data_IF_535067768088
#
_entry.id   IF_535067768088
#
_cell.length_a   1.000
_cell.length_b   1.000
_cell.length_c   1.000
_cell.angle_alpha   90.00
_cell.angle_beta   90.00
_cell.angle_gamma   90.00
#
_symmetry.space_group_name_H-M   'P 1'
#
loop_
_entity.id
_entity.type
_entity.pdbx_description
1 polymer ?
#
# COMPACT_ATOMS: atom_id res chain seq x y z
N UNK A 1 -21.53 -23.81 -8.53
CA UNK A 1 -20.92 -22.94 -9.52
C UNK A 1 -20.39 -21.56 -9.11
N UNK A 2 -19.75 -20.83 -8.30
CA UNK A 2 -19.81 -19.94 -7.46
C UNK A 2 -18.81 -18.88 -8.47
N UNK A 3 -19.77 -17.85 -8.38
CA UNK A 3 -19.38 -16.56 -9.01
C UNK A 3 -18.14 -15.75 -8.18
N UNK A 4 -17.38 -16.04 -8.55
CA UNK A 4 -16.30 -15.18 -7.84
C UNK A 4 -16.54 -13.85 -8.13
N UNK A 5 -16.87 -13.20 -7.54
CA UNK A 5 -16.78 -11.38 -7.35
C UNK A 5 -15.68 -10.85 -8.53
N UNK A 6 -15.36 -10.67 -9.00
CA UNK A 6 -14.15 -9.68 -9.84
C UNK A 6 -14.12 -8.83 -8.95
N UNK A 7 -12.58 -8.36 -8.63
CA UNK A 7 -12.44 -6.78 -8.18
C UNK A 7 -12.88 -5.72 -8.63
N UNK A 8 -14.04 -5.54 -8.25
CA UNK A 8 -15.08 -4.41 -9.03
C UNK A 8 -14.24 -3.22 -8.12
N UNK A 9 -14.15 -2.49 -9.55
CA UNK A 9 -13.57 -0.94 -9.20
C UNK A 9 -15.01 -0.61 -8.67
N UNK A 10 -14.90 0.47 -7.42
CA UNK A 10 -16.16 1.54 -6.68
C UNK A 10 -15.57 2.76 -6.79
N UNK A 11 -16.17 3.55 -6.52
CA UNK A 11 -16.22 4.92 -5.83
C UNK A 11 -17.11 5.31 -4.31
N UNK A 12 -16.62 5.73 -3.55
CA UNK A 12 -16.78 5.80 -2.58
C UNK A 12 -16.24 6.64 -1.70
N UNK A 13 -16.87 7.41 -0.42
CA UNK A 13 -16.24 8.42 0.73
C UNK A 13 -15.60 7.48 1.12
N UNK A 14 -14.23 7.95 1.88
CA UNK A 14 -14.15 6.49 3.10
C UNK A 14 -13.05 7.67 4.11
N UNK A 15 -12.92 7.01 5.26
CA UNK A 15 -12.45 7.70 6.48
C UNK A 15 -10.99 7.50 6.19
N UNK A 16 -10.49 8.96 6.64
CA UNK A 16 -9.07 8.98 6.83
C UNK A 16 -8.81 8.46 7.95
N UNK A 17 -8.07 6.85 8.43
CA UNK A 17 -7.99 7.00 9.97
C UNK A 17 -6.51 7.44 10.18
N UNK A 18 -5.35 7.62 9.48
CA UNK A 18 -4.20 8.35 9.99
C UNK A 18 -3.74 9.25 8.72
N UNK A 19 -3.21 10.04 8.83
CA UNK A 19 -2.06 10.95 7.59
C UNK A 19 -0.67 11.25 8.49
N UNK A 20 0.40 10.77 8.35
CA UNK A 20 1.48 11.21 8.81
C UNK A 20 2.96 11.36 8.40
N UNK A 21 3.77 12.33 8.37
CA UNK A 21 5.00 12.57 7.64
C UNK A 21 5.67 11.11 8.30
N UNK A 22 6.51 10.58 6.98
CA UNK A 22 7.21 9.91 7.18
C UNK A 22 8.72 9.25 7.31
N UNK A 23 8.88 10.58 5.69
CA UNK A 23 10.11 10.74 5.32
C UNK A 23 9.59 12.34 4.74
N UNK A 24 10.94 13.46 4.94
CA UNK A 24 10.84 14.34 4.64
C UNK A 24 10.17 15.28 3.34
N UNK A 25 8.52 15.60 3.53
CA UNK A 25 8.19 15.83 2.14
C UNK A 25 7.14 14.49 1.75
N UNK A 26 7.20 13.41 2.62
CA UNK A 26 6.41 11.82 1.90
C UNK A 26 5.31 11.62 3.30
N UNK A 27 4.51 11.53 3.53
CA UNK A 27 3.11 10.81 3.87
C UNK A 27 2.63 9.67 3.71
N UNK A 28 2.91 9.21 4.68
CA UNK A 28 1.60 7.77 5.00
C UNK A 28 0.12 8.00 5.24
N UNK A 29 -1.15 8.16 3.85
CA UNK A 29 -2.30 7.97 4.75
C UNK A 29 -2.78 6.72 4.65
N UNK A 30 -3.64 6.46 5.98
CA UNK A 30 -4.77 4.99 6.22
C UNK A 30 -5.70 5.58 5.59
N UNK A 31 -6.49 4.74 5.23
CA UNK A 31 -7.84 5.23 4.60
C UNK A 31 -9.19 3.92 4.66
N UNK A 32 -10.20 3.79 5.63
CA UNK A 32 -10.97 3.03 5.81
C UNK A 32 -11.65 2.62 4.63
N UNK A 33 -11.47 1.19 3.85
CA UNK A 33 -12.07 1.27 2.59
C UNK A 33 -11.92 -0.23 2.15
N UNK A 34 -12.95 -1.04 2.84
CA UNK A 34 -12.97 -2.41 3.08
C UNK A 34 -13.34 -2.88 1.83
N UNK A 35 -14.05 -2.69 0.62
CA UNK A 35 -14.50 -3.62 -0.14
C UNK A 35 -12.98 -3.20 -1.01
N UNK A 36 -12.32 -2.05 -1.16
CA UNK A 36 -11.11 -1.70 -1.72
C UNK A 36 -10.53 -2.53 -1.39
N UNK A 37 -9.69 -2.68 0.12
CA UNK A 37 -8.68 -3.46 0.70
C UNK A 37 -8.99 -5.41 0.44
N UNK A 38 -10.35 -5.33 0.41
CA UNK A 38 -10.76 -7.05 -0.33
C UNK A 38 -10.59 -6.97 -1.20
N UNK A 39 -10.00 -6.47 -2.41
CA UNK A 39 -10.06 -6.63 -4.01
C UNK A 39 -8.56 -6.21 -4.38
N UNK A 40 -7.87 -5.27 -3.70
CA UNK A 40 -6.44 -4.52 -4.16
C UNK A 40 -5.11 -5.66 -4.52
N UNK A 41 -4.27 -5.44 -5.29
CA UNK A 41 -3.47 -6.25 -5.60
C UNK A 41 -2.46 -5.44 -5.78
N UNK A 42 -0.94 -5.73 -5.21
CA UNK A 42 -0.24 -4.93 -5.50
C UNK A 42 0.19 -4.78 -6.84
N UNK A 43 0.83 -3.54 -7.21
CA UNK A 43 0.82 -3.00 -8.52
C UNK A 43 -0.03 -2.14 -9.05
N UNK A 44 -1.29 -2.57 -8.19
CA UNK A 44 -2.64 -1.36 -8.45
C UNK A 44 -2.30 0.51 -7.62
N UNK A 45 -3.28 0.65 -8.22
CA UNK A 45 -3.50 2.18 -7.28
C UNK A 45 -4.71 2.46 -7.71
N UNK A 46 -4.86 3.67 -6.49
CA UNK A 46 -6.67 4.10 -6.10
C UNK A 46 -6.33 5.60 -6.85
N UNK A 47 -7.25 6.40 -7.18
CA UNK A 47 -7.34 7.85 -7.34
C UNK A 47 -8.21 8.97 -6.19
N UNK A 48 -7.56 9.62 -6.00
CA UNK A 48 -8.20 10.72 -4.93
C UNK A 48 -8.61 11.89 -5.46
N UNK A 49 -10.04 12.23 -4.90
CA UNK A 49 -10.50 13.76 -5.25
C UNK A 49 -9.73 14.69 -4.25
N UNK A 50 -8.80 15.33 -4.34
CA UNK A 50 -8.17 16.47 -3.75
C UNK A 50 -9.15 17.36 -3.66
N UNK A 51 -9.62 17.91 -2.30
CA UNK A 51 -10.23 19.48 -2.92
C UNK A 51 -11.36 19.52 -3.95
N UNK A 52 -11.57 20.46 -4.67
CA UNK A 52 -12.26 21.10 -5.98
C UNK A 52 -11.40 21.08 -6.98
N UNK A 53 -10.35 20.59 -7.03
CA UNK A 53 -9.45 20.24 -7.95
C UNK A 53 -10.06 19.51 -9.00
N UNK A 54 -9.83 19.81 -10.22
CA UNK A 54 -10.29 19.02 -11.74
C UNK A 54 -10.30 17.69 -11.85
N UNK A 55 -8.83 17.48 -11.52
CA UNK A 55 -8.19 15.85 -11.73
C UNK A 55 -7.97 15.31 -10.36
N UNK A 56 -8.69 13.90 -10.53
CA UNK A 56 -8.35 13.02 -8.97
C UNK A 56 -7.04 12.82 -9.42
N UNK A 57 -5.92 12.63 -8.40
CA UNK A 57 -4.71 12.04 -7.90
C UNK A 57 -4.38 10.41 -7.83
N UNK A 58 -3.78 9.68 -8.97
CA UNK A 58 -3.23 8.56 -8.83
C UNK A 58 -2.25 8.37 -7.68
N UNK A 59 -2.45 7.34 -6.98
CA UNK A 59 -1.55 6.72 -5.64
C UNK A 59 -1.50 5.42 -5.74
N UNK A 60 -0.50 4.50 -5.90
CA UNK A 60 0.09 3.54 -5.46
C UNK A 60 -0.86 3.13 -4.22
N UNK A 61 -1.67 1.54 -4.46
CA UNK A 61 -1.70 1.33 -3.11
C UNK A 61 -0.74 0.70 -2.44
N UNK A 62 -0.18 1.30 -1.24
CA UNK A 62 1.27 1.00 -0.69
C UNK A 62 1.12 -0.13 0.57
N UNK A 63 -0.50 -0.10 1.09
CA UNK A 63 -0.75 -1.33 1.81
C UNK A 63 -2.10 -1.74 1.51
N UNK A 64 -2.62 -2.64 1.75
CA UNK A 64 -4.19 -3.71 2.09
C UNK A 64 -3.65 -4.41 3.10
N UNK A 65 -5.16 -4.48 3.73
CA UNK A 65 -5.70 -5.03 4.82
C UNK A 65 -7.03 -5.10 4.78
N UNK A 66 -7.49 -6.51 4.72
CA UNK A 66 -8.78 -6.80 4.87
C UNK A 66 -9.25 -7.93 5.99
N UNK A 67 -9.69 -7.75 7.72
CA UNK A 67 -10.01 -8.94 7.92
C UNK A 67 -11.56 -9.36 7.74
N UNK A 68 -11.48 -10.99 7.72
CA UNK A 68 -12.53 -11.53 7.21
C UNK A 68 -13.75 -11.69 8.13
N UNK A 69 -13.47 -11.37 9.45
CA UNK A 69 -14.21 -11.77 10.86
C UNK A 69 -14.50 -10.80 11.06
N UNK A 70 -14.00 -9.68 11.19
CA UNK A 70 -15.35 -8.28 10.88
C UNK A 70 -15.41 -7.94 10.15
N UNK A 71 -14.95 -7.75 9.06
CA UNK A 71 -15.32 -7.24 7.31
C UNK A 71 -14.22 -5.89 7.55
N UNK A 72 -13.90 -5.66 8.36
CA UNK A 72 -13.11 -4.13 8.51
C UNK A 72 -12.06 -4.15 7.64
N UNK A 73 -11.58 -2.82 7.18
CA UNK A 73 -10.62 -3.15 6.28
C UNK A 73 -10.00 -1.88 5.89
N UNK A 74 -8.49 -1.70 5.51
CA UNK A 74 -8.01 -0.45 5.03
C UNK A 74 -6.74 -0.93 3.93
N UNK A 75 -6.78 0.76 3.50
CA UNK A 75 -5.75 0.73 2.73
C UNK A 75 -5.11 1.75 2.85
N UNK A 76 -3.50 1.92 2.46
CA UNK A 76 -2.68 3.06 2.84
C UNK A 76 -1.84 3.65 1.56
N UNK A 77 -1.86 4.60 1.12
CA UNK A 77 -0.94 5.28 0.10
C UNK A 77 0.28 6.00 0.57
N UNK A 78 0.95 5.89 0.13
CA UNK A 78 2.65 6.47 0.32
C UNK A 78 2.47 7.69 -0.87
N UNK A 79 2.87 8.91 -0.42
CA UNK A 79 3.22 10.44 -1.33
C UNK A 79 3.56 11.07 -0.85
N UNK A 80 4.39 11.97 -2.03
CA UNK A 80 5.29 13.34 -1.87
C UNK A 80 4.87 14.68 -2.39
N UNK A 81 4.78 15.29 -1.28
CA UNK A 81 4.35 16.58 -1.59
C UNK A 81 5.66 17.40 -3.14
N UNK A 82 4.44 17.29 -4.03
CA UNK A 82 4.76 17.79 -5.17
C UNK A 82 4.16 18.50 -5.99
N UNK A 83 2.90 19.01 -5.09
CA UNK A 83 2.06 20.37 -5.77
C UNK A 83 0.97 20.54 -5.23
N UNK A 84 -0.17 21.32 -4.94
CA UNK A 84 -1.01 21.96 -4.69
C UNK A 84 -1.90 20.86 -4.28
N UNK A 85 -2.18 19.73 -4.86
CA UNK A 85 -3.49 18.74 -4.37
C UNK A 85 -2.45 17.73 -3.56
N UNK A 86 -1.15 17.37 -3.72
CA UNK A 86 -0.48 16.57 -2.32
C UNK A 86 -0.60 17.50 -1.21
N UNK A 87 -0.36 18.78 -1.43
CA UNK A 87 -0.50 19.98 0.20
C UNK A 87 -1.50 19.57 0.61
N UNK A 88 -2.50 19.80 -0.48
CA UNK A 88 -3.55 19.74 0.33
C UNK A 88 -4.31 18.44 0.86
N UNK A 89 -3.67 17.54 0.32
CA UNK A 89 -3.79 16.24 1.17
C UNK A 89 -3.37 15.81 2.31
N UNK A 90 -1.90 16.27 2.11
CA UNK A 90 -1.14 16.43 3.86
C UNK A 90 -1.83 17.19 5.17
N UNK A 91 -2.25 18.20 4.68
CA UNK A 91 -3.38 18.87 5.54
C UNK A 91 -4.47 18.65 6.12
N UNK A 92 -4.92 17.02 5.54
CA UNK A 92 -6.17 16.48 6.01
C UNK A 92 -5.71 15.22 7.11
N UNK A 93 -6.79 15.71 8.44
CA UNK A 93 -7.01 14.68 9.70
C UNK A 93 -7.55 13.47 9.72
N UNK A 94 -7.59 12.88 10.90
CA UNK A 94 -8.15 11.52 11.10
C UNK A 94 -9.81 11.94 11.32
N UNK A 95 -10.19 11.38 10.20
CA UNK A 95 -11.61 11.47 10.93
C UNK A 95 -12.13 11.82 9.88
N UNK A 96 -11.99 12.49 9.34
CA UNK A 96 -12.11 13.41 7.64
C UNK A 96 -12.39 12.30 6.57
N UNK A 97 -13.07 13.21 5.86
CA UNK A 97 -13.76 12.22 4.15
C UNK A 97 -12.78 12.34 3.38
N UNK A 98 -13.10 11.32 2.43
CA UNK A 98 -11.92 11.67 1.27
C UNK A 98 -13.12 11.31 0.20
N UNK A 99 -13.28 11.01 -0.99
CA UNK A 99 -13.72 10.48 -2.21
C UNK A 99 -12.37 9.44 -2.85
N UNK A 100 -12.58 8.18 -2.94
CA UNK A 100 -11.53 7.23 -3.21
C UNK A 100 -12.12 6.83 -4.08
N UNK A 101 -11.56 6.73 -5.75
CA UNK A 101 -12.06 5.59 -6.70
C UNK A 101 -10.63 4.59 -6.86
N UNK A 102 -10.95 3.31 -6.90
CA UNK A 102 -10.47 2.25 -6.76
C UNK A 102 -10.72 0.75 -6.87
N UNK A 103 -10.13 0.10 -6.44
CA UNK A 103 -8.66 -0.18 -7.05
C UNK A 103 -8.45 -0.26 -8.92
N UNK A 104 -7.61 0.41 -9.53
CA UNK A 104 -7.41 0.83 -10.95
C UNK A 104 -6.15 0.08 -11.39
N UNK A 105 -6.14 -0.59 -12.78
CA UNK A 105 -4.84 -0.62 -13.00
C UNK A 105 -4.79 -2.67 -12.63
N UNK A 106 -3.76 -3.15 -13.56
CA UNK A 106 -3.55 -4.41 -13.44
C UNK A 106 -2.46 -4.50 -12.66
N UNK A 107 -2.51 -5.38 -11.57
CA UNK A 107 -1.41 -5.91 -10.62
C UNK A 107 -0.08 -6.85 -11.33
N UNK A 108 0.88 -6.57 -10.02
CA UNK A 108 1.97 -7.24 -10.73
C UNK A 108 2.03 -8.67 -11.13
N UNK A 109 2.04 -9.40 -11.92
CA UNK A 109 2.06 -10.74 -12.34
C UNK A 109 3.37 -11.35 -11.52
N UNK A 110 3.05 -12.10 -10.42
CA UNK A 110 3.80 -12.75 -9.40
C UNK A 110 4.12 -14.17 -9.40
N UNK A 111 4.81 -15.09 -10.26
CA UNK A 111 4.89 -16.49 -10.41
C UNK A 111 4.78 -17.25 -9.45
N UNK A 112 3.58 -18.45 -9.91
CA UNK A 112 3.64 -19.08 -7.97
C UNK A 112 4.68 -20.06 -8.10
N UNK A 113 5.12 -20.05 -6.97
CA UNK A 113 6.08 -21.16 -6.15
C UNK A 113 5.53 -22.38 -6.66
N UNK A 114 6.80 -23.25 -7.24
CA UNK A 114 6.62 -24.58 -7.59
C UNK A 114 7.20 -25.49 -6.27
N UNK A 115 6.83 -26.58 -6.04
CA UNK A 115 6.93 -27.61 -4.80
C UNK A 115 9.00 -27.84 -5.08
N UNK A 116 9.28 -27.46 -3.84
CA UNK A 116 11.07 -27.44 -4.00
C UNK A 116 11.32 -26.42 -4.56
N UNK A 117 11.32 -25.47 -4.92
CA UNK A 117 11.89 -24.25 -5.84
C UNK A 117 11.80 -23.08 -4.37
N UNK A 118 13.56 -22.56 -4.33
CA UNK A 118 13.25 -21.45 -3.96
C UNK A 118 13.21 -20.27 -5.19
N UNK A 119 12.73 -18.90 -4.91
CA UNK A 119 12.58 -18.34 -5.71
C UNK A 119 12.67 -16.44 -4.99
N UNK A 120 13.79 -16.42 -5.81
CA UNK A 120 14.51 -14.98 -5.46
C UNK A 120 14.03 -13.79 -6.11
N UNK A 121 13.16 -12.97 -5.90
CA UNK A 121 12.81 -11.70 -6.26
C UNK A 121 13.92 -10.51 -6.01
N UNK A 122 14.22 -9.70 -6.78
CA UNK A 122 15.20 -8.88 -7.42
C UNK A 122 14.21 -7.60 -7.50
N UNK A 123 14.14 -6.47 -6.78
CA UNK A 123 12.92 -5.35 -6.73
C UNK A 123 13.89 -3.97 -6.66
N UNK A 124 13.20 -3.23 -7.80
CA UNK A 124 13.84 -2.12 -7.61
C UNK A 124 13.10 -0.86 -7.48
N UNK A 125 13.13 0.20 -6.79
CA UNK A 125 12.66 1.49 -6.80
C UNK A 125 13.90 2.49 -6.93
N UNK A 126 13.07 3.48 -6.71
CA UNK A 126 13.51 4.91 -7.25
C UNK A 126 12.82 6.14 -6.46
N UNK A 127 13.06 6.78 -5.28
CA UNK A 127 12.38 7.70 -4.22
C UNK A 127 11.19 7.18 -3.88
N UNK A 128 9.79 7.80 -4.08
CA UNK A 128 8.60 7.15 -4.08
C UNK A 128 8.15 6.64 -4.28
N UNK A 129 8.58 5.40 -5.74
CA UNK A 129 8.45 4.48 -6.62
C UNK A 129 8.88 3.33 -5.65
N UNK A 130 9.12 3.30 -4.17
CA UNK A 130 8.99 2.17 -3.19
C UNK A 130 7.53 1.65 -2.73
N UNK A 131 6.76 2.60 -3.30
CA UNK A 131 5.21 2.49 -2.74
C UNK A 131 4.29 1.36 -2.85
N UNK A 132 4.33 0.87 -4.27
CA UNK A 132 3.63 -0.20 -5.02
C UNK A 132 4.74 -1.70 -4.60
N UNK A 133 5.92 -1.43 -4.29
CA UNK A 133 6.58 -2.38 -3.87
C UNK A 133 6.62 -2.96 -2.19
N UNK A 134 5.80 -2.16 -1.15
CA UNK A 134 5.99 -2.31 0.11
C UNK A 134 4.81 -3.80 -0.34
N UNK A 135 3.81 -3.10 -1.06
CA UNK A 135 2.54 -4.11 -1.02
C UNK A 135 3.14 -5.38 -1.27
N UNK A 136 3.86 -5.27 -2.38
CA UNK A 136 4.33 -6.50 -3.02
C UNK A 136 5.52 -7.35 -1.96
N UNK A 137 6.34 -7.04 -1.58
CA UNK A 137 6.80 -7.36 -0.87
C UNK A 137 6.12 -8.24 0.17
N UNK A 138 5.72 -7.70 1.23
CA UNK A 138 4.15 -7.69 2.14
C UNK A 138 3.81 -9.25 1.68
N UNK A 139 3.31 -9.23 0.12
CA UNK A 139 2.32 -10.20 -0.68
C UNK A 139 3.38 -11.69 -0.62
N UNK A 140 4.80 -11.45 -1.45
CA UNK A 140 5.40 -12.39 -1.59
C UNK A 140 6.13 -12.75 -0.71
N UNK A 141 5.98 -12.25 0.44
CA UNK A 141 6.49 -12.78 2.33
C UNK A 141 5.13 -13.31 2.81
N UNK A 142 4.11 -13.76 2.40
CA UNK A 142 2.56 -14.62 2.65
C UNK A 142 2.20 -14.08 3.92
N UNK A 143 2.49 -12.64 3.94
CA UNK A 143 2.16 -11.77 5.38
C UNK A 143 0.65 -11.09 5.16
N UNK A 144 0.49 -11.08 3.80
CA UNK A 144 -1.09 -11.01 3.54
C UNK A 144 -2.05 -12.05 3.30
N UNK A 145 -1.70 -13.40 3.80
CA UNK A 145 -2.44 -14.63 3.55
C UNK A 145 -2.28 -15.59 4.32
N UNK A 146 -1.43 -14.99 5.71
CA UNK A 146 -0.94 -16.17 6.88
C UNK A 146 -0.67 -16.93 6.68
N UNK A 147 0.29 -17.42 5.90
CA UNK A 147 0.76 -18.65 5.50
C UNK A 147 2.70 -17.98 4.72
N UNK A 148 3.55 -18.17 6.04
CA UNK A 148 4.63 -17.97 5.82
C UNK A 148 5.34 -18.88 4.90
N UNK A 149 5.95 -18.12 3.79
CA UNK A 149 6.46 -19.04 2.76
C UNK A 149 8.03 -19.23 2.74
N UNK A 150 8.45 -20.48 3.59
CA UNK A 150 9.72 -20.98 3.70
C UNK A 150 10.66 -20.73 2.34
N UNK A 151 10.24 -20.46 1.14
CA UNK A 151 10.95 -21.06 0.20
C UNK A 151 11.14 -19.60 -0.96
N UNK A 152 10.87 -17.91 0.02
CA UNK A 152 10.99 -16.72 -0.98
C UNK A 152 11.84 -15.70 -0.64
N UNK A 153 12.80 -15.27 -1.18
CA UNK A 153 13.82 -14.45 -1.01
C UNK A 153 13.70 -13.26 -1.88
N UNK A 154 13.63 -12.16 -0.84
CA UNK A 154 13.87 -10.67 -1.98
C UNK A 154 15.31 -9.53 -1.74
N UNK A 155 15.60 -9.27 -2.75
CA UNK A 155 16.70 -8.13 -2.39
C UNK A 155 16.05 -6.96 -2.74
N UNK A 156 15.71 -6.05 -2.67
CA UNK A 156 15.43 -4.75 -2.74
C UNK A 156 17.07 -3.86 -2.82
N UNK A 157 16.56 -2.88 -4.32
CA UNK A 157 17.37 -1.83 -4.63
C UNK A 157 16.79 -0.44 -4.26
N UNK A 158 16.88 -0.01 -3.20
CA UNK A 158 15.90 1.59 -3.14
C UNK A 158 17.17 3.04 -3.82
N UNK A 159 16.94 3.51 -4.27
CA UNK A 159 17.46 4.76 -4.67
C UNK A 159 17.09 5.79 -4.32
N UNK A 160 17.81 6.74 -3.70
CA UNK A 160 16.97 7.97 -2.86
C UNK A 160 17.91 9.37 -3.32
N UNK A 161 17.40 10.20 -3.23
CA UNK A 161 18.27 11.60 -3.35
C UNK A 161 19.11 11.70 -1.94
N UNK A 162 18.88 11.11 -1.22
CA UNK A 162 19.42 11.61 0.41
C UNK A 162 19.05 10.62 1.27
N UNK A 163 20.15 10.05 2.42
CA UNK A 163 19.44 9.37 3.29
C UNK A 163 18.41 9.41 4.16
N UNK A 164 18.27 10.92 4.87
CA UNK A 164 16.79 11.21 5.20
C UNK A 164 15.49 10.45 4.24
N UNK A 165 15.72 10.32 2.99
CA UNK A 165 14.58 9.94 2.11
C UNK A 165 14.29 8.80 2.10
N UNK A 166 15.32 7.78 2.78
CA UNK A 166 14.92 6.51 2.86
C UNK A 166 13.64 5.82 3.28
N UNK A 167 12.90 4.87 2.95
CA UNK A 167 11.44 4.53 3.02
C UNK A 167 12.15 3.66 4.70
N UNK A 168 11.41 4.23 5.94
CA UNK A 168 11.61 3.69 7.12
C UNK A 168 10.85 2.26 7.51
N UNK A 169 11.58 1.55 6.52
CA UNK A 169 11.47 -0.28 7.21
C UNK A 169 11.38 -0.16 8.67
N UNK A 170 10.69 -0.70 9.44
CA UNK A 170 10.44 -1.27 11.10
C UNK A 170 9.44 -0.24 11.70
N UNK A 171 9.09 0.73 11.37
CA UNK A 171 8.31 1.82 11.62
C UNK A 171 7.07 1.46 12.15
N UNK A 172 6.32 2.05 13.15
CA UNK A 172 5.21 1.96 13.58
C UNK A 172 4.11 2.38 12.52
N UNK A 173 4.33 3.22 12.08
CA UNK A 173 3.55 3.56 10.88
C UNK A 173 3.19 3.15 9.87
N UNK A 174 4.19 2.32 9.67
CA UNK A 174 4.38 1.01 8.44
C UNK A 174 3.72 -0.27 8.83
N UNK A 175 2.93 -0.15 10.47
CA UNK A 175 1.83 -1.17 10.64
C UNK A 175 0.83 -1.27 10.52
N UNK A 176 0.03 -1.79 9.84
CA UNK A 176 -0.89 -2.33 9.78
C UNK A 176 -1.64 -1.96 11.68
N UNK A 177 -2.71 -0.94 11.70
CA UNK A 177 -3.49 -0.67 12.65
C UNK A 177 -4.20 -1.67 13.61
N UNK A 178 -4.14 -3.20 12.94
CA UNK A 178 -4.45 -4.00 13.79
C UNK A 178 -3.91 -5.60 13.76
N UNK A 179 -1.99 -5.20 13.42
CA UNK A 179 -1.06 -6.45 13.38
C UNK A 179 -0.52 -6.16 14.19
N UNK A 180 -0.14 -7.52 14.69
CA UNK A 180 1.16 -8.07 15.84
C UNK A 180 2.28 -8.84 15.20
N UNK A 181 2.12 -8.59 13.85
CA UNK A 181 3.28 -8.92 12.78
C UNK A 181 4.79 -7.99 12.69
N UNK A 182 5.62 -8.57 13.08
CA UNK A 182 7.37 -8.13 13.61
C UNK A 182 7.20 -7.29 11.93
N UNK A 183 7.69 -6.05 12.48
CA UNK A 183 8.04 -5.43 11.18
C UNK A 183 8.60 -5.68 9.91
N UNK A 184 8.30 -4.97 8.37
CA UNK A 184 9.93 -6.09 7.77
C UNK A 184 10.62 -4.98 7.88
N UNK A 185 12.02 -6.13 8.68
CA UNK A 185 13.44 -5.20 8.73
C UNK A 185 14.31 -5.62 7.75
N UNK A 186 15.13 -4.97 7.22
CA UNK A 186 16.29 -4.95 6.50
C UNK A 186 16.89 -5.67 7.19
N UNK A 187 17.15 -6.76 6.55
CA UNK A 187 18.75 -7.75 7.23
C UNK A 187 19.89 -6.49 7.32
N UNK A 188 20.34 -6.29 9.02
CA UNK A 188 22.07 -5.94 8.73
C UNK A 188 23.23 -5.99 7.44
#
# INVERSE_FOLDING_TARGET
>A
MRYDRASTMEQALCTIISNVEVMPGAYLMRIEAPNMARSAQPGQFVTLRCGDFTLRRPFSVHQSQFDRDSGEGEIAILFKLTGKGTLWLSQRQTGETIDVLGPLGKGFSIPPTRSGESQHFLLAAGGIGIAPLVFLMQHILGRCSGQASSHRQITLIHGVSTAAQLYPFGHAEDRPSSSTASPLSLPA
#
